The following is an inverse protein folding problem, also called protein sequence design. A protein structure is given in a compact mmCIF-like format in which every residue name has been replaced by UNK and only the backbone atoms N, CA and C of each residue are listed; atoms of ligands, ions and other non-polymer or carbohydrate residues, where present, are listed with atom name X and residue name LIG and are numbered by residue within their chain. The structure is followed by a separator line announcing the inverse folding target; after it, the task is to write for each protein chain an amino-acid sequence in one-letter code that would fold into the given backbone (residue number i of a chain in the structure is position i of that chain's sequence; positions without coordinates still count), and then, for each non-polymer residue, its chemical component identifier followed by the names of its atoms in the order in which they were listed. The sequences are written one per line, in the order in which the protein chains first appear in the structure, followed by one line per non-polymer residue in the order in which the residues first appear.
data_IF_052776814244
#
_entry.id   IF_052776814244
#
_cell.length_a   1.000
_cell.length_b   1.000
_cell.length_c   1.000
_cell.angle_alpha   90.00
_cell.angle_beta   90.00
_cell.angle_gamma   90.00
#
_symmetry.space_group_name_H-M   'P 1'
#
loop_
_entity.id
_entity.type
_entity.pdbx_description
1 polymer ?
#
# COMPACT_ATOMS: atom_id res chain seq x y z
N UNK A 1 0.67 20.31 -3.34
CA UNK A 1 -0.03 19.00 -3.36
C UNK A 1 1.41 18.02 -3.67
N UNK A 2 1.76 17.01 -2.69
CA UNK A 2 2.09 16.27 -3.01
C UNK A 2 1.59 15.14 -3.82
N UNK A 3 2.33 14.75 -5.18
CA UNK A 3 2.51 14.21 -5.94
C UNK A 3 3.07 12.73 -5.97
N UNK A 4 2.73 11.57 -6.28
CA UNK A 4 3.41 9.82 -6.01
C UNK A 4 4.71 9.97 -6.63
N UNK A 5 4.84 10.95 -8.02
CA UNK A 5 5.95 10.61 -9.27
C UNK A 5 5.55 9.82 -10.14
N UNK A 6 7.18 9.85 -10.77
CA UNK A 6 6.44 8.56 -12.02
C UNK A 6 6.82 7.02 -11.31
N UNK A 7 6.83 5.82 -12.04
CA UNK A 7 6.72 5.02 -11.19
C UNK A 7 8.14 4.56 -10.53
N UNK A 8 8.75 4.84 -11.22
CA UNK A 8 10.48 4.46 -10.43
C UNK A 8 10.43 5.39 -9.49
N UNK A 9 10.52 6.38 -9.38
CA UNK A 9 10.54 7.13 -8.11
C UNK A 9 9.82 7.10 -6.83
N UNK A 10 8.12 6.78 -7.73
CA UNK A 10 7.20 5.86 -6.18
C UNK A 10 7.97 4.43 -5.78
N UNK A 11 8.51 3.79 -6.65
CA UNK A 11 8.93 2.32 -6.09
C UNK A 11 10.60 2.66 -5.28
N UNK A 12 10.72 3.84 -5.49
CA UNK A 12 12.20 4.23 -4.83
C UNK A 12 11.84 4.99 -3.64
N UNK A 13 10.67 5.92 -3.19
CA UNK A 13 10.29 6.34 -1.98
C UNK A 13 9.59 5.47 -1.43
N UNK A 14 9.14 3.90 -1.87
CA UNK A 14 8.72 2.96 -1.15
C UNK A 14 10.05 1.79 -0.75
N UNK A 15 10.92 2.08 -1.03
CA UNK A 15 12.10 1.14 -0.92
C UNK A 15 11.66 -0.34 -1.14
N UNK A 16 11.12 -0.14 -2.47
CA UNK A 16 10.87 -1.35 -3.29
C UNK A 16 11.35 -1.25 -4.85
N UNK A 17 11.15 -2.57 -5.77
CA UNK A 17 11.59 -2.51 -7.29
C UNK A 17 9.83 -1.99 -7.72
N UNK A 18 9.88 -1.48 -8.77
CA UNK A 18 9.40 -0.87 -9.70
C UNK A 18 8.50 -2.43 -10.17
N UNK A 19 8.46 -3.42 -10.23
CA UNK A 19 7.93 -4.78 -10.42
C UNK A 19 6.59 -5.05 -9.31
N UNK A 20 7.83 -4.79 -7.81
CA UNK A 20 7.26 -5.10 -6.73
C UNK A 20 5.84 -3.80 -6.67
N UNK A 21 6.02 -2.42 -7.09
CA UNK A 21 4.98 -1.62 -6.98
C UNK A 21 3.68 -1.95 -7.56
N UNK A 22 3.89 -2.31 -9.06
CA UNK A 22 3.47 -2.69 -9.92
C UNK A 22 1.79 -3.64 -9.34
N UNK A 23 2.90 -5.03 -8.86
CA UNK A 23 2.08 -6.22 -7.36
C UNK A 23 1.39 -5.73 -6.39
N UNK A 24 1.76 -4.36 -5.88
CA UNK A 24 0.99 -3.63 -4.96
C UNK A 24 -0.20 -2.74 -5.41
N UNK A 25 0.17 -2.22 -6.55
CA UNK A 25 -1.15 -1.77 -7.23
C UNK A 25 -2.47 -2.54 -7.87
N UNK A 26 -1.59 -4.08 -8.44
CA UNK A 26 -2.26 -5.12 -8.71
C UNK A 26 -3.58 -5.48 -7.53
N UNK A 27 -2.88 -5.74 -6.61
CA UNK A 27 -3.35 -6.21 -4.98
C UNK A 27 -4.59 -4.88 -4.76
N UNK A 28 -4.33 -3.96 -4.84
CA UNK A 28 -5.18 -2.80 -4.70
C UNK A 28 -6.80 -3.13 -5.93
N UNK A 29 -6.12 -3.45 -7.24
CA UNK A 29 -7.24 -3.22 -7.54
C UNK A 29 -8.17 -4.70 -7.57
N UNK A 30 -7.37 -5.77 -7.40
CA UNK A 30 -7.88 -6.73 -6.66
C UNK A 30 -8.94 -6.51 -5.38
N UNK A 31 -8.50 -5.95 -4.58
CA UNK A 31 -9.41 -5.06 -3.49
C UNK A 31 -10.48 -3.68 -4.14
N UNK A 32 -10.32 -3.84 -5.54
CA UNK A 32 -11.70 -2.44 -6.00
C UNK A 32 -11.11 -1.53 -6.31
N UNK A 33 -9.82 -0.68 -5.79
CA UNK A 33 -9.63 0.11 -6.35
C UNK A 33 -9.16 0.16 -7.31
N UNK A 34 -9.69 1.59 -8.66
CA UNK A 34 -9.07 2.04 -9.67
C UNK A 34 -8.16 2.56 -9.97
N UNK A 35 -6.97 2.76 -9.99
CA UNK A 35 -6.09 3.09 -10.09
C UNK A 35 -5.45 3.58 -11.48
N UNK A 36 -5.34 5.06 -11.80
CA UNK A 36 -4.99 5.65 -13.14
C UNK A 36 -3.81 6.13 -12.90
N UNK A 37 -2.69 6.65 -13.81
CA UNK A 37 -1.93 7.38 -14.13
C UNK A 37 -1.82 8.76 -14.71
N UNK A 38 -1.58 9.70 -14.12
CA UNK A 38 -1.45 11.05 -15.04
C UNK A 38 -0.17 11.42 -15.61
N UNK A 39 0.11 11.30 -16.96
CA UNK A 39 1.40 11.40 -17.03
C UNK A 39 1.80 13.24 -17.26
N UNK A 40 0.82 14.04 -17.52
CA UNK A 40 1.10 15.43 -16.66
C UNK A 40 1.10 15.64 -15.71
N UNK A 41 0.00 15.07 -14.53
CA UNK A 41 0.12 15.60 -12.90
C UNK A 41 1.19 14.80 -12.31
N UNK A 42 2.35 13.75 -13.01
CA UNK A 42 2.84 13.02 -12.65
C UNK A 42 2.27 12.03 -11.06
N UNK A 43 1.75 11.50 -11.32
CA UNK A 43 0.67 11.16 -10.05
C UNK A 43 0.04 9.96 -10.26
N UNK A 44 -0.46 8.77 -9.58
CA UNK A 44 -1.16 7.81 -9.69
C UNK A 44 -2.55 8.40 -8.80
N UNK A 45 -3.77 7.77 -8.96
CA UNK A 45 -4.74 8.77 -8.17
C UNK A 45 -6.08 7.61 -8.01
N UNK A 46 -7.16 7.35 -7.59
CA UNK A 46 -7.75 6.34 -7.59
C UNK A 46 -9.26 7.18 -8.78
N UNK A 47 -10.11 6.67 -9.09
CA UNK A 47 -10.43 6.75 -10.56
C UNK A 47 -12.41 6.85 -9.60
N UNK A 48 -12.39 5.67 -8.69
CA UNK A 48 -13.46 5.43 -7.78
C UNK A 48 -13.30 5.95 -6.51
N UNK A 49 -14.31 6.53 -5.90
CA UNK A 49 -14.39 6.26 -4.09
C UNK A 49 -13.78 5.15 -3.21
N UNK A 50 -12.30 4.94 -3.43
CA UNK A 50 -11.49 4.16 -2.47
C UNK A 50 -10.63 4.78 -0.96
N UNK A 51 -10.83 4.23 -0.86
CA UNK A 51 -9.99 4.52 0.88
C UNK A 51 -8.83 3.26 1.73
N UNK A 52 -7.89 3.75 1.57
CA UNK A 52 -7.23 2.73 1.89
C UNK A 52 -6.89 3.37 3.48
N UNK A 53 -7.13 2.96 4.14
CA UNK A 53 -6.79 2.38 5.97
C UNK A 53 -5.83 1.78 6.34
N UNK A 54 -4.56 1.90 6.35
CA UNK A 54 -3.60 1.10 7.50
C UNK A 54 -3.33 1.76 8.28
N UNK A 55 -3.46 0.61 9.59
CA UNK A 55 -3.09 0.65 10.77
C UNK A 55 -1.62 -0.27 11.14
N UNK A 56 -0.55 0.45 11.75
CA UNK A 56 0.31 -0.59 11.78
C UNK A 56 0.43 -0.27 13.30
N UNK A 57 0.70 -1.61 14.19
CA UNK A 57 0.97 -1.33 15.93
C UNK A 57 1.71 -2.60 16.02
N UNK A 58 2.93 -1.48 16.30
CA UNK A 58 3.98 -2.11 16.95
C UNK A 58 4.54 -2.39 18.10
N UNK A 59 4.61 -3.70 19.05
CA UNK A 59 4.83 -3.43 20.22
C UNK A 59 5.85 -4.43 20.43
N UNK A 60 6.42 -4.70 21.54
CA UNK A 60 7.52 -5.15 22.26
C UNK A 60 7.11 -6.60 22.73
N UNK A 61 7.24 -7.89 22.63
CA UNK A 61 7.14 -9.26 23.09
C UNK A 61 8.26 -9.26 23.83
N UNK A 62 7.27 -9.72 24.63
CA UNK A 62 8.30 -10.56 26.01
C UNK A 62 8.67 -11.90 25.66
N UNK A 63 9.18 -12.66 26.53
CA UNK A 63 9.51 -14.38 26.50
C UNK A 63 7.87 -14.97 26.64
N UNK A 64 6.86 -13.94 27.45
CA UNK A 64 5.69 -14.61 27.87
C UNK A 64 4.42 -14.12 26.67
N UNK A 65 5.12 -13.12 26.09
CA UNK A 65 3.77 -12.36 24.77
C UNK A 65 4.19 -13.47 23.80
N UNK A 66 5.04 -14.01 23.74
CA UNK A 66 5.69 -14.45 22.01
C UNK A 66 4.88 -15.69 22.09
N UNK A 67 3.18 -16.21 22.72
CA UNK A 67 2.43 -16.43 21.94
C UNK A 67 1.59 -16.11 21.19
N UNK A 68 1.30 -15.01 21.37
CA UNK A 68 -0.20 -14.79 20.67
C UNK A 68 0.58 -14.07 19.13
N UNK A 69 0.64 -14.81 17.86
CA UNK A 69 1.26 -14.28 17.00
C UNK A 69 -0.19 -14.61 16.18
N UNK A 70 -1.07 -13.50 16.47
CA UNK A 70 -2.17 -12.89 15.75
C UNK A 70 -2.09 -12.77 13.99
N UNK A 71 -2.22 -13.92 13.34
CA UNK A 71 -1.92 -13.92 11.53
C UNK A 71 -2.64 -13.08 10.90
N UNK A 72 -3.27 -12.06 11.41
CA UNK A 72 -4.56 -11.09 10.94
C UNK A 72 -5.74 -11.22 11.11
N UNK A 73 -6.58 -10.32 11.55
CA UNK A 73 -8.43 -10.52 11.56
C UNK A 73 -8.70 -9.38 10.53
N UNK A 74 -9.13 -10.39 9.13
CA UNK A 74 -9.93 -10.33 8.32
C UNK A 74 -11.69 -9.75 8.60
N UNK A 75 -11.75 -8.93 8.95
CA UNK A 75 -13.50 -8.32 9.15
C UNK A 75 -13.69 -7.62 7.78
N UNK A 76 -15.12 -9.07 7.42
CA UNK A 76 -15.73 -8.80 6.21
C UNK A 76 -16.77 -7.46 6.86
#
# INVERSE_FOLDING_TARGET
MCNTGAPDELAHKLHISKRHLYNVLDNLRALGAKIDYSRSDYTFYYTNSFELHLNLQVEYLDDNDKKCIFAGSFFI
#
